data_IF_814447781705
#
_entry.id   IF_814447781705
#
_cell.length_a   1.000
_cell.length_b   1.000
_cell.length_c   1.000
_cell.angle_alpha   90.00
_cell.angle_beta   90.00
_cell.angle_gamma   90.00
#
_symmetry.space_group_name_H-M   'P 1'
#
loop_
_entity.id
_entity.type
_entity.pdbx_description
1 polymer ?
#
# COMPACT_ATOMS: atom_id res chain seq x y z
N UNK A 1 -13.57 -10.92 -17.28
CA UNK A 1 -13.99 -9.52 -17.10
C UNK A 1 -13.30 -9.04 -15.03
N UNK A 2 -12.55 -9.41 -14.64
CA UNK A 2 -12.00 -9.40 -13.20
C UNK A 2 -10.05 -8.65 -13.38
N UNK A 3 -10.00 -9.78 -14.36
CA UNK A 3 -8.21 -8.96 -14.88
C UNK A 3 -7.92 -7.66 -15.40
N UNK A 4 -9.01 -7.28 -16.02
CA UNK A 4 -8.57 -5.59 -16.32
C UNK A 4 -8.78 -5.14 -15.11
N UNK A 5 -9.62 -5.00 -14.67
CA UNK A 5 -9.39 -4.09 -13.28
C UNK A 5 -8.44 -4.32 -12.14
N UNK A 6 -8.10 -5.62 -11.79
CA UNK A 6 -6.51 -5.71 -11.11
C UNK A 6 -5.47 -5.27 -11.64
N UNK A 7 -5.00 -4.98 -13.09
CA UNK A 7 -4.59 -5.02 -13.99
C UNK A 7 -4.01 -3.18 -13.86
N UNK A 8 -5.20 -2.34 -14.04
CA UNK A 8 -5.21 -1.05 -13.54
C UNK A 8 -5.19 -0.54 -12.67
N UNK A 9 -4.82 -1.27 -11.09
CA UNK A 9 -4.41 -0.87 -9.94
C UNK A 9 -2.79 -0.65 -9.65
N UNK A 10 -2.17 -1.94 -10.51
CA UNK A 10 -1.24 -2.42 -10.40
C UNK A 10 -0.44 -1.38 -11.08
N UNK A 11 -0.81 -0.83 -12.78
CA UNK A 11 -0.56 -0.22 -13.10
C UNK A 11 -0.51 1.33 -12.32
N UNK A 12 -1.50 1.61 -11.33
CA UNK A 12 -1.22 2.90 -10.93
C UNK A 12 -0.45 2.97 -9.90
N UNK A 13 -0.20 1.76 -9.06
CA UNK A 13 0.45 1.60 -8.22
C UNK A 13 2.25 1.44 -8.45
N UNK A 14 2.74 1.00 -9.38
CA UNK A 14 3.70 1.40 -10.41
C UNK A 14 3.80 2.66 -10.52
N UNK A 15 3.20 3.71 -11.13
CA UNK A 15 2.92 5.00 -11.84
C UNK A 15 3.28 5.51 -10.28
N UNK A 16 2.58 5.36 -9.14
CA UNK A 16 2.94 6.30 -8.20
C UNK A 16 4.24 5.86 -7.34
N UNK A 17 5.22 5.10 -7.23
CA UNK A 17 6.07 4.34 -7.04
C UNK A 17 7.43 5.29 -7.84
N UNK A 18 7.19 5.51 -9.41
CA UNK A 18 8.30 6.17 -10.17
C UNK A 18 8.05 7.32 -10.34
N UNK A 19 6.45 7.71 -10.18
CA UNK A 19 6.08 9.12 -10.60
C UNK A 19 5.86 10.15 -9.03
N UNK A 20 5.68 9.61 -8.07
CA UNK A 20 4.54 10.38 -7.19
C UNK A 20 5.09 10.22 -5.56
N UNK A 21 5.59 8.77 -5.53
CA UNK A 21 6.40 8.51 -4.06
C UNK A 21 7.68 9.20 -3.99
N UNK A 22 7.80 9.43 -2.51
CA UNK A 22 9.07 10.70 -1.91
C UNK A 22 10.37 10.32 -2.25
N UNK A 23 10.05 8.57 -2.60
CA UNK A 23 11.77 7.78 -2.71
C UNK A 23 11.40 7.22 -4.31
N UNK A 24 11.21 8.11 -4.90
CA UNK A 24 11.72 7.73 -6.69
C UNK A 24 12.68 7.56 -7.26
N UNK A 25 13.17 8.45 -6.08
CA UNK A 25 14.60 8.88 -6.89
C UNK A 25 15.98 7.32 -6.58
N UNK A 26 15.23 6.77 -5.59
CA UNK A 26 15.91 5.57 -5.16
C UNK A 26 15.63 4.16 -5.05
N UNK A 27 14.61 4.40 -6.13
CA UNK A 27 13.99 2.87 -6.77
C UNK A 27 14.68 2.97 -7.69
N UNK A 28 15.78 1.96 -8.37
CA UNK A 28 16.34 1.67 -9.42
C UNK A 28 15.06 0.93 -10.91
N UNK A 29 14.77 -0.53 -9.80
CA UNK A 29 13.93 -1.43 -10.25
C UNK A 29 12.93 -1.48 -10.11
N UNK A 30 12.11 -2.34 -10.74
CA UNK A 30 10.37 -2.47 -10.25
C UNK A 30 10.23 -3.88 -10.60
N UNK A 31 9.65 -4.70 -10.01
CA UNK A 31 9.86 -6.23 -9.03
C UNK A 31 8.11 -6.73 -9.65
N UNK A 32 7.48 -7.46 -9.70
CA UNK A 32 6.16 -8.20 -10.09
C UNK A 32 6.02 -9.16 -9.13
N UNK A 33 5.57 -9.15 -8.36
CA UNK A 33 5.55 -11.16 -7.97
C UNK A 33 4.52 -11.56 -8.06
N UNK A 34 4.30 -13.00 -8.16
CA UNK A 34 3.32 -14.24 -8.80
C UNK A 34 1.62 -13.86 -8.14
N UNK A 35 1.44 -12.86 -7.36
CA UNK A 35 0.51 -12.62 -7.04
C UNK A 35 0.04 -11.08 -7.39
N UNK A 36 0.87 -10.18 -7.87
CA UNK A 36 0.01 -9.30 -8.49
C UNK A 36 0.35 -7.80 -7.72
N UNK A 37 0.86 -8.07 -6.82
CA UNK A 37 2.10 -6.95 -6.36
C UNK A 37 3.38 -6.29 -7.01
N UNK A 38 3.14 -5.17 -6.82
CA UNK A 38 4.15 -4.25 -7.54
C UNK A 38 5.72 -3.58 -6.30
N UNK A 39 6.84 -4.25 -6.53
CA UNK A 39 7.77 -3.72 -5.84
C UNK A 39 9.05 -3.07 -6.43
N UNK A 40 9.25 -1.72 -5.63
CA UNK A 40 10.23 -1.28 -6.33
C UNK A 40 11.59 -1.77 -5.24
N UNK A 41 12.58 -1.68 -5.71
CA UNK A 41 14.15 -1.53 -5.22
C UNK A 41 15.02 -0.92 -6.21
N UNK A 42 16.25 -0.53 -4.57
CA UNK A 42 17.41 0.24 -5.25
C UNK A 42 18.23 -1.11 -5.97
N UNK A 43 19.41 0.08 -6.29
CA UNK A 43 20.22 -0.10 -7.46
C UNK A 43 21.17 -1.37 -6.18
N UNK A 44 20.92 -1.44 -5.17
CA UNK A 44 22.13 -1.73 -4.13
C UNK A 44 21.37 -3.38 -3.70
N UNK A 45 19.97 -3.82 -3.65
CA UNK A 45 19.04 -4.66 -3.53
C UNK A 45 18.98 -4.81 -2.11
N UNK A 46 19.18 -3.88 -1.28
CA UNK A 46 18.97 -3.35 0.32
C UNK A 46 17.86 -3.16 0.20
N UNK A 47 17.14 -1.73 -0.12
CA UNK A 47 15.49 -1.57 0.09
C UNK A 47 15.03 -1.62 -0.81
N UNK A 48 13.82 -2.05 0.17
CA UNK A 48 12.59 -2.76 -0.76
C UNK A 48 11.19 -1.64 -0.51
N UNK A 49 10.27 -1.24 -1.24
CA UNK A 49 9.11 -0.60 -1.45
C UNK A 49 8.00 -1.29 -1.64
N UNK A 50 7.29 -2.24 -0.48
CA UNK A 50 6.18 -2.67 -0.92
C UNK A 50 4.97 -2.32 -1.46
N UNK A 51 4.67 -2.55 -1.99
CA UNK A 51 3.23 -1.86 -2.59
C UNK A 51 1.97 -3.16 -2.84
N UNK A 52 0.95 -3.15 -1.76
CA UNK A 52 -0.22 -3.86 -1.90
C UNK A 52 -0.87 -2.89 -2.36
N UNK A 53 -1.63 -3.40 -3.49
CA UNK A 53 -3.15 -2.59 -4.43
C UNK A 53 -4.45 -3.45 -4.38
N UNK A 54 -5.06 -2.56 -3.93
CA UNK A 54 -6.43 -3.06 -3.60
C UNK A 54 -7.48 -2.30 -4.54
N UNK A 55 -8.46 -2.68 -5.52
CA UNK A 55 -9.46 -2.07 -6.50
C UNK A 55 -10.53 -2.16 -5.57
N UNK A 56 -10.74 -2.43 -3.96
CA UNK A 56 -11.76 -2.45 -3.68
C UNK A 56 -12.76 -1.32 -3.05
N UNK A 57 -13.58 -0.43 -3.64
CA UNK A 57 -14.30 0.14 -3.12
C UNK A 57 -15.57 -0.21 -1.53
N UNK A 58 -15.70 0.87 -1.23
CA UNK A 58 -15.99 1.36 0.34
C UNK A 58 -15.55 -0.01 1.44
N UNK A 59 -14.02 0.25 1.24
CA UNK A 59 -13.17 -0.42 2.34
C UNK A 59 -13.71 -0.14 3.64
N UNK A 60 -14.35 -1.34 4.74
CA UNK A 60 -14.13 -0.57 5.81
C UNK A 60 -13.22 -1.09 6.77
N UNK A 61 -13.00 -0.19 8.08
CA UNK A 61 -11.80 -0.67 8.89
C UNK A 61 -11.29 -2.22 9.12
N UNK A 62 -12.34 -3.20 9.09
CA UNK A 62 -11.59 -4.37 9.47
C UNK A 62 -11.06 -4.79 8.51
N UNK A 63 -11.65 -4.89 6.96
CA UNK A 63 -11.18 -5.43 6.00
C UNK A 63 -9.60 -4.46 6.06
N UNK A 64 -9.72 -3.35 6.12
CA UNK A 64 -8.34 -2.77 6.21
C UNK A 64 -7.30 -3.10 6.30
N UNK A 65 -7.43 -3.77 7.70
CA UNK A 65 -6.59 -4.47 8.92
C UNK A 65 -6.15 -5.95 8.10
N UNK A 66 -7.28 -6.60 7.54
CA UNK A 66 -7.11 -7.59 6.70
C UNK A 66 -5.86 -7.75 5.96
N UNK A 67 -6.27 -7.08 4.85
CA UNK A 67 -5.01 -6.79 3.95
C UNK A 67 -3.99 -5.65 4.23
N UNK A 68 -3.68 -5.29 5.43
CA UNK A 68 -2.45 -5.22 6.16
C UNK A 68 -1.44 -6.55 6.25
N UNK A 69 -2.47 -7.66 6.86
CA UNK A 69 -1.85 -9.05 7.13
C UNK A 69 -0.53 -9.18 5.85
N UNK A 70 -0.45 -9.09 5.38
CA UNK A 70 0.45 -9.38 4.06
C UNK A 70 1.71 -8.08 4.21
N UNK A 71 1.61 -7.32 4.16
CA UNK A 71 2.61 -6.22 4.41
C UNK A 71 3.43 -6.50 5.81
N UNK A 72 2.73 -7.00 7.13
CA UNK A 72 2.78 -7.80 8.19
C UNK A 72 3.74 -8.62 7.92
N UNK A 73 3.93 -9.54 7.31
CA UNK A 73 4.05 -10.93 6.97
C UNK A 73 5.45 -10.59 6.39
N UNK A 74 5.54 -9.90 5.55
CA UNK A 74 6.34 -9.12 4.93
C UNK A 74 7.26 -8.31 5.43
N UNK A 75 6.90 -7.58 6.93
CA UNK A 75 7.82 -6.99 8.10
C UNK A 75 8.66 -8.00 8.68
N UNK A 76 8.24 -9.47 9.09
CA UNK A 76 8.48 -10.36 9.62
C UNK A 76 9.68 -11.38 8.77
N UNK A 77 9.65 -11.15 7.34
CA UNK A 77 10.70 -11.80 6.74
C UNK A 77 12.27 -10.95 6.82
N UNK A 78 13.22 -12.32 6.07
CA UNK A 78 14.49 -11.71 5.94
C UNK A 78 14.88 -10.33 5.24
N UNK A 79 13.62 -9.85 4.33
CA UNK A 79 14.19 -8.94 3.45
C UNK A 79 14.01 -7.53 4.14
N UNK A 80 14.68 -6.35 3.76
CA UNK A 80 14.70 -5.14 4.42
C UNK A 80 13.92 -4.29 3.58
N UNK A 81 12.60 -4.00 4.01
CA UNK A 81 12.06 -3.13 3.45
C UNK A 81 12.01 -2.09 4.31
N UNK A 82 12.25 -1.19 3.61
CA UNK A 82 12.66 0.60 3.68
C UNK A 82 10.58 0.90 4.18
N UNK A 83 9.53 0.60 3.29
CA UNK A 83 8.43 1.15 3.44
C UNK A 83 7.36 -0.05 3.14
N UNK A 84 5.92 -0.01 3.62
CA UNK A 84 5.07 -0.54 3.50
C UNK A 84 4.02 0.17 3.01
N UNK A 85 3.65 0.23 1.77
CA UNK A 85 2.64 1.23 0.65
C UNK A 85 1.35 0.30 1.11
N UNK A 86 -0.24 0.59 1.40
CA UNK A 86 -1.18 0.04 0.88
C UNK A 86 -1.99 1.03 0.16
N UNK A 87 -1.76 0.22 -1.63
CA UNK A 87 -2.29 1.32 -2.42
C UNK A 87 -4.03 1.10 -2.74
N UNK A 88 -4.89 1.94 -2.43
CA UNK A 88 -6.31 1.63 -2.91
C UNK A 88 -7.50 2.54 -3.38
N UNK A 89 -8.32 2.69 -3.49
CA UNK A 89 -9.39 3.72 -3.88
C UNK A 89 -9.48 4.57 -2.43
N UNK A 90 -9.96 6.10 -2.47
CA UNK A 90 -9.90 6.78 -2.05
C UNK A 90 -11.05 6.10 -0.75
N UNK A 91 -10.27 6.05 0.64
CA UNK A 91 -10.84 5.41 1.95
C UNK A 91 -11.84 6.80 1.94
N UNK A 92 -13.15 6.57 3.21
CA UNK A 92 -14.31 7.47 3.70
C UNK A 92 -13.07 8.70 4.31
N UNK A 93 -13.99 9.88 4.01
CA UNK A 93 -12.73 10.81 4.61
C UNK A 93 -13.18 10.88 6.29
N UNK A 94 -14.46 10.52 6.76
CA UNK A 94 -14.15 10.08 8.06
C UNK A 94 -14.25 9.21 8.91
N UNK A 95 -12.86 8.63 8.04
CA UNK A 95 -11.84 7.69 8.80
C UNK A 95 -10.72 8.66 9.55
N UNK A 96 -10.87 9.87 8.77
CA UNK A 96 -9.31 10.00 8.48
C UNK A 96 -9.39 11.88 9.90
N UNK A 97 -8.36 12.12 10.38
CA UNK A 97 -8.07 13.35 10.89
C UNK A 97 -7.83 14.49 10.08
N UNK A 98 -6.62 14.19 8.81
CA UNK A 98 -6.70 14.99 7.87
C UNK A 98 -7.55 14.79 6.37
N UNK A 99 -8.61 14.94 6.37
CA UNK A 99 -9.55 14.59 5.46
C UNK A 99 -9.63 14.41 3.96
N UNK A 100 -8.33 15.78 4.21
CA UNK A 100 -7.95 16.43 2.31
C UNK A 100 -6.84 15.61 2.23
N UNK A 101 -6.28 14.63 2.70
CA UNK A 101 -4.96 14.09 2.47
C UNK A 101 -5.07 13.06 2.04
N UNK A 102 -4.65 12.50 0.35
CA UNK A 102 -4.49 11.37 -0.27
C UNK A 102 -3.24 10.25 0.32
N UNK A 103 -2.14 10.94 0.73
CA UNK A 103 -0.81 9.98 1.31
C UNK A 103 -0.66 10.43 2.89
N UNK A 104 -1.54 9.18 3.77
CA UNK A 104 -1.24 9.43 4.74
C UNK A 104 -0.18 8.32 5.54
N UNK A 105 -0.17 8.17 6.85
CA UNK A 105 0.39 7.04 7.56
C UNK A 105 -0.75 6.78 8.47
N UNK A 106 -0.57 5.38 9.49
CA UNK A 106 -1.45 5.18 10.01
C UNK A 106 -1.78 6.46 11.13
N UNK A 107 -0.83 7.06 11.58
CA UNK A 107 -1.45 7.77 12.92
C UNK A 107 -2.36 9.07 12.25
N UNK A 108 -2.43 9.17 11.36
CA UNK A 108 -3.62 9.77 10.58
C UNK A 108 -5.04 9.57 10.46
N UNK A 109 -5.49 7.74 10.42
CA UNK A 109 -6.48 7.62 11.11
C UNK A 109 -7.21 7.93 12.17
N UNK A 110 -8.33 8.39 12.57
CA UNK A 110 -9.00 8.58 13.79
C UNK A 110 -9.20 7.35 14.44
N UNK A 111 -9.66 7.58 16.16
CA UNK A 111 -9.05 6.57 17.08
C UNK A 111 -9.63 5.72 17.00
N UNK A 112 -11.33 5.77 16.87
CA UNK A 112 -12.48 5.10 16.21
C UNK A 112 -12.01 4.05 14.99
N UNK A 113 -11.36 4.64 13.87
CA UNK A 113 -10.98 3.67 13.04
C UNK A 113 -10.06 2.84 12.92
N UNK A 114 -9.15 3.19 13.66
CA UNK A 114 -7.24 2.83 14.41
C UNK A 114 -7.68 1.50 15.10
N UNK A 115 -8.52 1.87 16.25
CA UNK A 115 -9.22 -0.45 16.88
C UNK A 115 -10.29 -0.88 15.87
N UNK A 116 -10.81 -0.50 15.12
CA UNK A 116 -11.60 -1.22 13.69
C UNK A 116 -10.06 -1.89 12.64
N UNK A 117 -9.62 -1.44 12.45
CA UNK A 117 -8.61 -1.84 11.66
C UNK A 117 -7.68 -3.16 12.34
N UNK A 118 -7.38 -2.55 13.91
CA UNK A 118 -6.57 -3.47 14.22
C UNK A 118 -7.41 -4.62 14.53
N UNK A 119 -8.22 -4.74 14.45
CA UNK A 119 -9.64 -6.12 14.60
C UNK A 119 -10.01 -6.79 13.75
N UNK A 120 -9.39 -6.46 12.30
CA UNK A 120 -9.13 -6.99 11.23
C UNK A 120 -8.41 -7.87 11.01
#
# INVERSE_FOLDING_TARGET
MNNEKASVFETKSLLYLIGKSSSKNEIEYITFDCFNDVSGIDNKGQNIWDIQSKNEGNLNPKKIGQYFFTLFDNSLSKLNFKEFIFFTRQLKDDYKIARSSKIYKFDNFETKTKERVKKG
#
